data_IF_433807962747
#
_entry.id   IF_433807962747
#
_cell.length_a   1.000
_cell.length_b   1.000
_cell.length_c   1.000
_cell.angle_alpha   90.00
_cell.angle_beta   90.00
_cell.angle_gamma   90.00
#
_symmetry.space_group_name_H-M   'P 1'
#
loop_
_entity.id
_entity.type
_entity.pdbx_description
1 polymer ?
#
# COMPACT_ATOMS: atom_id res chain seq x y z
N UNK A 1 27.24 -66.41 40.38
CA UNK A 1 28.84 -65.16 40.40
C UNK A 1 29.15 -65.44 38.36
N UNK A 2 29.73 -64.65 38.03
CA UNK A 2 30.02 -64.32 36.82
C UNK A 2 28.89 -64.05 35.24
N UNK A 3 28.33 -63.33 35.16
CA UNK A 3 29.32 -62.40 33.71
C UNK A 3 28.54 -62.81 32.67
N UNK A 4 27.89 -61.42 31.70
CA UNK A 4 28.06 -60.70 30.60
C UNK A 4 27.41 -59.84 30.02
N UNK A 5 27.63 -58.67 30.54
CA UNK A 5 27.44 -57.53 29.72
C UNK A 5 28.14 -56.95 29.09
N UNK A 6 27.37 -57.16 27.42
CA UNK A 6 28.49 -57.04 26.58
C UNK A 6 28.28 -54.62 26.33
N UNK A 7 29.58 -54.96 25.59
CA UNK A 7 30.16 -53.36 25.77
C UNK A 7 28.94 -52.53 24.87
N UNK A 8 28.75 -50.93 25.18
CA UNK A 8 28.32 -50.35 23.62
C UNK A 8 29.57 -49.00 24.09
N UNK A 9 30.21 -49.17 22.97
CA UNK A 9 31.17 -48.01 22.35
C UNK A 9 30.27 -46.94 22.48
N UNK A 10 30.69 -45.58 23.15
CA UNK A 10 30.56 -44.47 23.36
C UNK A 10 31.55 -43.55 22.43
N UNK A 11 31.00 -43.34 21.08
CA UNK A 11 30.99 -42.15 19.83
C UNK A 11 30.54 -41.14 20.61
N UNK A 12 31.76 -40.35 20.69
CA UNK A 12 31.19 -38.61 20.85
C UNK A 12 30.92 -38.47 19.67
N UNK A 13 28.91 -38.16 19.61
CA UNK A 13 28.53 -37.30 18.66
C UNK A 13 28.52 -36.16 18.73
N UNK A 14 29.30 -35.63 17.77
CA UNK A 14 29.42 -34.37 17.82
C UNK A 14 28.16 -33.95 17.16
N UNK A 15 27.74 -32.73 18.07
CA UNK A 15 25.97 -32.25 17.88
C UNK A 15 26.54 -30.89 16.89
N UNK A 16 26.47 -31.29 16.14
CA UNK A 16 26.26 -30.35 14.50
C UNK A 16 25.05 -29.64 15.03
N UNK A 17 25.22 -28.37 15.75
CA UNK A 17 24.38 -27.65 16.06
C UNK A 17 23.85 -26.78 14.55
N UNK A 18 22.71 -27.63 13.87
CA UNK A 18 22.71 -26.73 12.54
C UNK A 18 21.57 -25.60 12.98
N UNK A 19 22.06 -24.39 13.29
CA UNK A 19 21.07 -23.24 13.83
C UNK A 19 19.92 -23.21 12.53
N UNK A 20 18.67 -23.17 13.12
CA UNK A 20 17.94 -23.70 12.17
C UNK A 20 17.92 -21.94 11.13
N UNK A 21 17.68 -22.24 9.83
CA UNK A 21 17.93 -21.13 9.12
C UNK A 21 16.65 -20.30 9.48
N UNK A 22 17.02 -18.86 9.42
CA UNK A 22 16.07 -17.99 10.16
C UNK A 22 15.43 -17.73 8.92
N UNK A 23 14.14 -17.90 9.27
CA UNK A 23 12.94 -17.77 7.35
C UNK A 23 12.87 -16.29 7.58
N UNK A 24 14.25 -15.59 6.30
CA UNK A 24 14.54 -14.27 5.87
C UNK A 24 13.02 -13.67 5.40
N UNK A 25 11.82 -14.57 5.19
CA UNK A 25 10.82 -13.89 4.02
C UNK A 25 10.30 -12.90 4.95
N UNK A 26 10.23 -11.73 3.79
CA UNK A 26 8.85 -10.66 4.37
C UNK A 26 7.54 -11.25 4.25
N UNK A 27 7.34 -11.09 5.38
CA UNK A 27 5.92 -11.49 5.78
C UNK A 27 4.97 -10.61 5.73
N UNK A 28 5.27 -9.41 6.21
CA UNK A 28 4.30 -8.61 6.17
C UNK A 28 5.35 -7.07 6.04
N UNK A 29 4.87 -5.98 5.96
CA UNK A 29 5.86 -4.43 5.23
C UNK A 29 6.44 -4.46 6.66
N UNK A 30 6.29 -4.22 7.97
CA UNK A 30 6.40 -3.94 9.13
C UNK A 30 7.72 -4.83 9.45
N UNK A 31 7.69 -6.30 9.09
CA UNK A 31 8.35 -7.37 8.84
C UNK A 31 9.37 -7.03 7.82
N UNK A 32 9.18 -6.75 6.76
CA UNK A 32 10.44 -6.43 5.69
C UNK A 32 10.94 -5.60 5.66
N UNK A 33 10.86 -4.27 6.54
CA UNK A 33 11.25 -2.89 6.78
C UNK A 33 12.15 -3.27 7.94
N UNK A 34 11.70 -3.86 9.55
CA UNK A 34 12.80 -4.25 10.33
C UNK A 34 13.49 -5.12 9.15
N UNK A 35 13.76 -6.38 8.72
CA UNK A 35 14.83 -7.32 8.16
C UNK A 35 15.85 -6.05 6.94
N UNK A 36 15.12 -5.04 6.32
CA UNK A 36 16.20 -4.36 5.89
C UNK A 36 17.20 -3.64 6.73
N UNK A 37 16.62 -3.03 8.23
CA UNK A 37 17.26 -2.25 9.19
C UNK A 37 17.98 -3.38 9.42
N UNK A 38 17.98 -4.31 9.78
CA UNK A 38 18.73 -5.81 10.68
C UNK A 38 19.96 -6.35 9.43
N UNK A 39 19.64 -6.13 8.07
CA UNK A 39 20.62 -6.04 7.52
C UNK A 39 21.62 -4.91 7.37
N UNK A 40 20.77 -3.67 7.04
CA UNK A 40 21.57 -2.95 6.85
C UNK A 40 22.55 -2.61 8.25
N UNK A 41 22.20 -3.20 9.28
CA UNK A 41 23.18 -2.80 10.78
C UNK A 41 24.58 -4.04 10.40
N UNK A 42 23.89 -5.18 9.49
CA UNK A 42 24.93 -6.36 9.63
C UNK A 42 25.88 -5.81 8.45
N UNK A 43 25.44 -4.79 7.26
CA UNK A 43 26.51 -4.51 6.04
C UNK A 43 26.92 -2.90 6.62
N UNK A 44 27.14 -2.21 7.61
CA UNK A 44 27.41 -1.54 8.42
C UNK A 44 29.28 -1.01 7.83
N UNK A 45 29.71 -2.37 8.20
CA UNK A 45 31.31 -2.39 8.06
C UNK A 45 32.01 -3.33 6.92
N UNK A 46 31.28 -4.21 6.53
CA UNK A 46 31.55 -5.17 5.21
C UNK A 46 30.44 -5.76 4.61
N UNK A 47 30.63 -5.64 3.68
CA UNK A 47 29.27 -6.45 2.50
C UNK A 47 29.41 -7.69 2.83
N UNK A 48 27.94 -8.14 3.09
CA UNK A 48 27.59 -9.92 3.47
C UNK A 48 27.82 -10.66 1.84
N UNK A 49 28.80 -11.47 1.99
CA UNK A 49 28.53 -12.52 0.89
C UNK A 49 27.43 -13.15 0.43
N UNK A 50 27.96 -13.09 -1.07
CA UNK A 50 26.25 -13.90 -1.76
C UNK A 50 26.13 -14.75 -1.70
N UNK A 51 24.56 -14.90 -1.84
CA UNK A 51 23.98 -16.23 -1.04
C UNK A 51 23.43 -15.88 0.09
N UNK A 52 24.02 -15.29 1.42
CA UNK A 52 23.72 -15.17 2.53
C UNK A 52 21.84 -15.55 2.73
N UNK A 53 21.19 -14.15 1.55
CA UNK A 53 19.78 -13.78 1.55
C UNK A 53 19.60 -14.81 0.07
N UNK A 54 18.86 -16.44 0.33
CA UNK A 54 18.58 -17.19 -0.86
C UNK A 54 17.84 -16.50 -1.56
N UNK A 55 17.34 -16.53 -2.80
CA UNK A 55 16.36 -15.87 -4.03
C UNK A 55 15.01 -15.54 -3.53
N UNK A 56 14.64 -16.50 -3.16
CA UNK A 56 13.21 -16.47 -2.62
C UNK A 56 12.86 -15.72 -1.68
N UNK A 57 13.10 -15.57 -0.72
CA UNK A 57 12.91 -14.47 0.10
C UNK A 57 13.42 -12.97 -0.43
N UNK A 58 14.16 -13.21 -1.42
CA UNK A 58 14.35 -12.02 -1.85
C UNK A 58 13.05 -11.34 -2.62
N UNK A 59 12.07 -12.67 -3.32
CA UNK A 59 11.18 -12.22 -3.95
C UNK A 59 9.85 -11.59 -2.81
N UNK A 60 9.82 -12.60 -1.91
CA UNK A 60 8.88 -11.63 -0.72
C UNK A 60 8.96 -10.80 -0.46
N UNK A 61 9.70 -9.73 -0.58
CA UNK A 61 9.65 -8.11 -0.26
C UNK A 61 9.00 -7.70 -1.52
N UNK A 62 9.15 -7.99 -2.58
CA UNK A 62 8.65 -7.76 -3.60
C UNK A 62 7.02 -7.90 -3.43
N UNK A 63 6.50 -9.06 -2.91
CA UNK A 63 5.23 -9.34 -2.53
C UNK A 63 4.62 -8.66 -1.58
N UNK A 64 5.52 -8.15 -0.88
CA UNK A 64 4.75 -7.08 0.34
C UNK A 64 4.81 -5.86 -0.09
N UNK A 65 5.96 -5.58 -1.28
CA UNK A 65 5.31 -3.99 -1.53
C UNK A 65 4.39 -4.11 -2.99
N UNK A 66 4.18 -4.93 -3.50
CA UNK A 66 3.02 -4.86 -4.22
C UNK A 66 1.78 -5.15 -3.59
N UNK A 67 1.57 -5.83 -2.55
CA UNK A 67 0.68 -6.30 -1.97
C UNK A 67 0.25 -4.43 -0.82
N UNK A 68 0.67 -4.17 -0.60
CA UNK A 68 0.62 -3.14 0.41
C UNK A 68 0.51 -1.70 -0.85
N UNK A 69 1.32 -1.51 -1.87
CA UNK A 69 1.01 -0.83 -2.63
C UNK A 69 -0.51 -0.83 -2.99
N UNK A 70 -0.95 -2.07 -3.52
CA UNK A 70 -2.58 -2.16 -4.13
C UNK A 70 -3.50 -1.89 -2.72
N UNK A 71 -3.32 -2.63 -1.63
CA UNK A 71 -4.14 -2.19 -0.61
C UNK A 71 -4.19 -0.58 -0.30
N UNK A 72 -3.09 0.23 -0.16
CA UNK A 72 -3.17 1.47 0.13
C UNK A 72 -3.90 2.32 -1.23
N UNK A 73 -3.61 1.81 -2.48
CA UNK A 73 -3.90 2.72 -3.44
C UNK A 73 -5.65 2.23 -3.82
N UNK A 74 -6.24 0.95 -3.45
CA UNK A 74 -7.87 0.85 -3.45
C UNK A 74 -8.47 1.83 -2.55
N UNK A 75 -7.80 1.99 -0.97
CA UNK A 75 -8.11 2.20 0.06
C UNK A 75 -8.32 3.77 -0.83
N UNK A 76 -7.50 4.65 -1.09
CA UNK A 76 -7.47 5.66 -1.46
C UNK A 76 -8.71 6.00 -2.91
N UNK A 77 -8.69 5.47 -3.77
CA UNK A 77 -9.80 5.28 -4.43
C UNK A 77 -11.31 5.28 -3.89
N UNK A 78 -11.05 4.35 -2.68
CA UNK A 78 -12.53 3.93 -2.26
C UNK A 78 -13.00 5.59 -1.90
N UNK A 79 -12.19 6.05 -0.63
CA UNK A 79 -12.31 7.41 -0.11
C UNK A 79 -11.97 8.76 -0.95
N UNK A 80 -11.66 8.49 -2.15
CA UNK A 80 -11.60 10.07 -2.88
C UNK A 80 -12.81 10.54 -3.44
N UNK A 81 -13.55 9.60 -3.48
CA UNK A 81 -15.32 10.38 -4.21
C UNK A 81 -16.14 10.93 -2.80
N UNK A 82 -16.25 10.08 -1.77
CA UNK A 82 -16.53 10.67 -0.72
C UNK A 82 -15.25 12.48 -0.28
N UNK A 83 -14.69 12.13 0.02
CA UNK A 83 -13.84 13.34 0.00
C UNK A 83 -14.33 14.59 -1.04
N UNK A 84 -14.20 14.05 -2.25
CA UNK A 84 -14.19 15.01 -3.36
C UNK A 84 -16.21 15.41 -2.93
N UNK A 85 -17.15 14.49 -2.98
CA UNK A 85 -18.51 15.18 -2.25
C UNK A 85 -18.69 15.80 -1.55
N UNK A 86 -17.66 15.60 -0.25
CA UNK A 86 -17.32 16.80 0.43
C UNK A 86 -16.89 17.99 -0.06
N UNK A 87 -16.22 18.41 -0.88
CA UNK A 87 -15.32 19.16 -1.33
C UNK A 87 -16.72 20.01 -2.03
N UNK A 88 -17.21 19.08 -3.26
CA UNK A 88 -18.29 19.86 -4.25
C UNK A 88 -19.93 19.71 -3.29
N UNK A 89 -19.46 20.35 -1.99
CA UNK A 89 -20.81 20.38 -1.58
C UNK A 89 -21.87 19.29 -1.07
N UNK A 90 -21.89 18.19 -1.62
CA UNK A 90 -23.03 16.77 -1.52
C UNK A 90 -22.93 16.60 -0.65
N UNK A 91 -21.88 16.47 0.22
CA UNK A 91 -22.52 15.83 1.60
C UNK A 91 -21.64 17.05 2.57
N UNK A 92 -22.48 17.30 3.74
CA UNK A 92 -21.86 18.02 5.09
C UNK A 92 -20.66 17.97 5.94
N UNK A 93 -19.85 18.53 5.98
CA UNK A 93 -18.46 18.61 6.87
C UNK A 93 -18.82 19.15 7.58
N UNK A 94 -18.44 18.32 8.99
CA UNK A 94 -18.67 19.05 10.37
C UNK A 94 -19.81 19.64 10.67
N UNK A 95 -21.05 19.42 9.75
CA UNK A 95 -22.37 19.84 10.23
C UNK A 95 -22.64 20.55 8.74
N UNK A 96 -21.66 21.34 8.68
CA UNK A 96 -21.62 22.57 7.53
C UNK A 96 -21.97 22.11 5.83
N UNK A 97 -22.41 22.68 4.94
CA UNK A 97 -22.89 22.36 3.62
C UNK A 97 -21.85 23.20 2.82
N UNK A 98 -20.99 24.06 3.77
CA UNK A 98 -20.01 24.77 2.34
C UNK A 98 -18.78 24.57 3.41
N UNK A 99 -18.18 24.24 3.29
CA UNK A 99 -17.05 23.72 4.22
C UNK A 99 -15.71 24.58 3.83
N UNK A 100 -15.24 25.40 5.14
CA UNK A 100 -14.29 26.95 5.34
C UNK A 100 -13.21 26.21 4.25
N UNK A 101 -11.91 26.86 4.41
CA UNK A 101 -10.20 26.00 3.39
C UNK A 101 -9.81 25.52 4.43
N UNK A 102 -10.03 25.32 6.33
CA UNK A 102 -9.78 24.23 6.94
C UNK A 102 -10.06 22.85 6.42
N UNK A 103 -11.80 22.86 6.94
CA UNK A 103 -12.57 21.71 6.45
C UNK A 103 -12.05 20.56 4.92
N UNK A 104 -11.89 21.28 4.01
CA UNK A 104 -11.08 21.36 2.87
C UNK A 104 -9.81 20.22 2.96
N UNK A 105 -9.25 20.78 3.73
CA UNK A 105 -7.91 20.54 3.71
C UNK A 105 -7.67 18.94 4.91
N UNK A 106 -8.60 18.99 5.83
CA UNK A 106 -8.93 17.43 6.43
C UNK A 106 -9.73 16.81 5.84
N UNK A 107 -10.15 16.94 4.97
CA UNK A 107 -10.94 15.73 4.49
C UNK A 107 -10.24 15.46 2.65
N UNK A 108 -9.38 16.51 2.28
CA UNK A 108 -7.71 15.59 1.55
C UNK A 108 -7.08 15.10 1.99
N UNK A 109 -6.55 15.80 3.29
CA UNK A 109 -5.86 15.14 4.25
C UNK A 109 -6.13 13.57 4.61
N UNK A 110 -7.72 13.36 4.78
CA UNK A 110 -8.15 11.67 5.09
C UNK A 110 -8.31 10.85 4.07
N UNK A 111 -8.25 11.17 2.68
CA UNK A 111 -8.40 10.77 2.01
C UNK A 111 -6.80 10.10 1.12
N UNK A 112 -6.40 11.09 1.52
CA UNK A 112 -4.42 11.08 1.29
C UNK A 112 -3.94 10.63 2.02
N UNK A 113 -4.03 10.45 3.41
CA UNK A 113 -3.00 9.75 4.36
C UNK A 113 -2.90 9.05 4.82
N UNK A 114 -3.23 7.43 4.62
CA UNK A 114 -3.07 6.32 4.03
C UNK A 114 -1.96 5.99 3.13
N UNK A 115 -2.12 7.05 1.85
CA UNK A 115 -1.14 6.59 1.07
C UNK A 115 0.11 7.48 1.19
N UNK A 116 -0.09 8.90 1.67
CA UNK A 116 1.42 9.49 2.18
C UNK A 116 2.08 8.82 3.30
N UNK A 117 1.39 8.60 4.05
CA UNK A 117 2.00 7.63 5.71
C UNK A 117 2.82 6.44 5.36
N UNK A 118 2.26 5.66 4.37
CA UNK A 118 2.87 4.84 4.36
C UNK A 118 4.15 4.57 3.12
N UNK A 119 3.84 5.77 2.40
CA UNK A 119 4.82 5.81 1.47
C UNK A 119 5.76 6.60 2.16
N UNK A 120 5.82 7.85 2.84
CA UNK A 120 6.92 8.52 3.67
C UNK A 120 7.41 7.53 4.93
N UNK A 121 6.76 6.53 5.09
CA UNK A 121 7.33 5.26 6.49
C UNK A 121 8.29 5.04 5.47
N UNK A 122 8.01 3.81 4.35
CA UNK A 122 9.20 3.42 3.11
C UNK A 122 10.23 4.23 2.59
N UNK A 123 9.70 5.70 2.35
CA UNK A 123 10.82 6.35 2.01
C UNK A 123 11.98 6.29 2.89
N UNK A 124 11.50 7.31 4.11
CA UNK A 124 12.31 7.69 5.30
C UNK A 124 13.87 6.35 5.29
N UNK A 125 12.63 4.77 5.62
CA UNK A 125 13.71 3.63 6.34
C UNK A 125 14.44 3.34 5.35
N UNK A 126 14.19 3.43 3.95
CA UNK A 126 14.86 3.46 2.63
C UNK A 126 16.13 4.39 2.52
N UNK A 127 15.63 5.43 3.00
CA UNK A 127 16.77 6.48 2.63
C UNK A 127 17.76 6.21 3.65
N UNK A 128 17.57 5.87 4.63
CA UNK A 128 18.53 5.91 6.33
C UNK A 128 18.98 4.62 5.51
N UNK A 129 18.87 3.45 5.19
CA UNK A 129 19.44 2.06 5.25
C UNK A 129 19.96 1.66 4.39
N UNK A 130 19.79 2.45 2.92
CA UNK A 130 20.36 2.00 1.26
C UNK A 130 22.19 2.07 1.79
N UNK A 131 22.59 0.82 1.66
CA UNK A 131 24.02 0.38 2.00
C UNK A 131 24.30 -1.18 2.17
N UNK A 132 25.37 -1.59 1.60
CA UNK A 132 25.51 -2.95 1.71
C UNK A 132 24.86 -3.31 0.30
N UNK A 133 25.19 -4.51 -0.48
CA UNK A 133 25.12 -5.61 -1.40
C UNK A 133 23.49 -5.80 -1.16
N UNK A 134 23.35 -6.55 0.10
CA UNK A 134 22.26 -7.75 0.28
C UNK A 134 20.74 -6.75 0.51
N UNK A 135 21.04 -5.31 0.91
CA UNK A 135 19.92 -4.39 1.81
C UNK A 135 19.70 -3.68 0.37
N UNK A 136 20.70 -3.34 -0.58
CA UNK A 136 20.27 -2.14 -1.42
C UNK A 136 19.42 -3.43 -2.35
N UNK A 137 19.70 -4.54 -2.68
CA UNK A 137 18.30 -5.51 -3.64
C UNK A 137 17.21 -5.78 -2.49
N UNK A 138 17.12 -5.74 -1.69
CA UNK A 138 15.89 -5.85 -0.70
C UNK A 138 15.13 -4.65 -0.32
N UNK A 139 15.41 -2.92 -0.59
CA UNK A 139 15.01 -2.09 -0.62
C UNK A 139 14.40 -2.02 -2.00
N UNK A 140 15.26 -1.91 -3.40
CA UNK A 140 15.07 -1.92 -4.44
C UNK A 140 13.29 -2.23 -4.51
N UNK A 141 13.75 -3.96 -4.42
CA UNK A 141 13.07 -4.86 -4.24
C UNK A 141 11.44 -4.49 -3.94
N UNK A 142 11.88 -3.67 -2.77
CA UNK A 142 10.45 -3.20 -1.83
C UNK A 142 9.87 -2.23 -2.66
N UNK A 143 10.81 -1.05 -3.10
CA UNK A 143 10.54 0.22 -3.30
C UNK A 143 10.12 0.38 -4.86
N UNK A 144 10.54 -0.83 -5.61
CA UNK A 144 10.18 -0.58 -6.94
C UNK A 144 9.05 -1.28 -7.10
N UNK A 145 8.57 -2.90 -6.17
CA UNK A 145 7.39 -3.44 -6.18
C UNK A 145 6.20 -2.35 -5.76
N UNK A 146 6.48 -2.11 -4.74
CA UNK A 146 5.41 -0.76 -4.43
C UNK A 146 4.91 0.60 -4.90
N UNK A 147 5.84 1.13 -5.91
CA UNK A 147 5.56 1.99 -6.81
C UNK A 147 5.04 1.47 -7.97
N UNK A 148 5.36 0.34 -8.62
CA UNK A 148 4.95 -0.07 -9.60
C UNK A 148 3.04 -0.84 -9.41
N UNK A 149 3.18 -1.33 -8.00
CA UNK A 149 1.77 -1.15 -7.71
C UNK A 149 0.98 -0.29 -7.78
N UNK A 150 1.47 1.11 -7.32
CA UNK A 150 0.93 2.70 -7.08
C UNK A 150 0.22 3.24 -8.66
N UNK A 151 1.77 2.67 -9.22
CA UNK A 151 1.06 3.04 -10.63
C UNK A 151 -0.23 2.29 -11.44
N UNK A 152 0.35 1.09 -11.67
CA UNK A 152 -0.52 0.33 -12.52
C UNK A 152 -1.99 0.03 -11.58
N UNK A 153 -2.06 -0.15 -10.40
CA UNK A 153 -3.12 -0.18 -10.02
C UNK A 153 -3.77 1.00 -10.06
N UNK A 154 -3.38 2.05 -9.98
CA UNK A 154 -3.88 3.51 -10.18
C UNK A 154 -4.45 4.10 -11.82
N UNK A 155 -3.67 3.29 -12.21
CA UNK A 155 -4.24 3.31 -13.79
C UNK A 155 -5.61 2.66 -13.88
N UNK A 156 -5.46 1.20 -13.66
CA UNK A 156 -6.75 0.35 -13.41
C UNK A 156 -7.48 0.75 -13.07
N UNK A 157 -7.85 1.25 -11.52
CA UNK A 157 -8.40 1.71 -11.07
C UNK A 157 -9.34 3.35 -11.65
N UNK A 158 -8.51 3.84 -12.28
CA UNK A 158 -9.09 5.23 -12.97
C UNK A 158 -9.56 4.82 -14.39
N UNK A 159 -9.47 3.82 -14.88
CA UNK A 159 -9.98 2.98 -15.88
C UNK A 159 -11.47 2.64 -15.98
N UNK A 160 -11.56 2.15 -14.49
CA UNK A 160 -12.85 1.61 -13.76
C UNK A 160 -13.82 3.00 -13.80
N UNK A 161 -13.49 3.81 -12.73
CA UNK A 161 -14.06 5.08 -12.74
C UNK A 161 -14.05 6.04 -14.03
N UNK A 162 -13.03 5.80 -14.79
CA UNK A 162 -14.34 6.71 -16.33
C UNK A 162 -15.40 5.45 -16.85
N UNK A 163 -15.01 4.26 -16.64
CA UNK A 163 -15.94 3.32 -17.13
C UNK A 163 -17.53 3.46 -16.53
N UNK A 164 -16.80 3.56 -14.63
CA UNK A 164 -18.45 3.56 -13.48
C UNK A 164 -19.18 5.40 -14.19
N UNK A 165 -18.03 6.23 -14.42
CA UNK A 165 -18.97 7.58 -15.26
C UNK A 165 -19.68 7.58 -16.41
N UNK A 166 -19.21 6.35 -17.32
CA UNK A 166 -19.75 6.74 -18.61
C UNK A 166 -21.16 5.58 -19.00
N UNK A 167 -20.71 4.76 -18.00
CA UNK A 167 -21.59 3.56 -18.42
C UNK A 167 -23.27 3.09 -16.90
N UNK A 168 -22.56 3.44 -16.52
CA UNK A 168 -23.15 3.18 -15.04
C UNK A 168 -24.17 4.43 -14.39
N UNK A 169 -23.72 5.10 -14.22
CA UNK A 169 -24.33 6.74 -13.66
C UNK A 169 -24.75 7.34 -14.65
N UNK A 170 -25.37 6.40 -15.94
CA UNK A 170 -26.10 7.34 -16.73
C UNK A 170 -27.45 7.39 -16.37
N UNK A 171 -28.10 8.46 -17.05
CA UNK A 171 -29.14 9.12 -16.24
C UNK A 171 -30.66 7.83 -16.31
N UNK A 172 -30.72 6.72 -17.91
CA UNK A 172 -31.37 5.93 -17.95
C UNK A 172 -31.04 5.13 -17.65
N UNK A 173 -30.00 4.03 -16.83
CA UNK A 173 -29.69 3.42 -16.00
C UNK A 173 -29.92 3.59 -14.43
N UNK A 174 -29.60 5.02 -13.93
CA UNK A 174 -30.51 5.55 -12.45
C UNK A 174 -31.34 5.57 -12.35
N UNK A 175 -32.99 5.50 -13.70
CA UNK A 175 -33.94 6.07 -13.45
C UNK A 175 -34.62 4.21 -13.62
N UNK A 176 -34.17 3.67 -14.19
CA UNK A 176 -34.44 1.97 -14.37
C UNK A 176 -33.89 1.77 -12.97
N UNK A 177 -32.74 1.33 -12.66
CA UNK A 177 -32.50 1.22 -11.41
C UNK A 177 -33.42 1.81 -9.71
N UNK A 178 -33.95 2.82 -9.91
CA UNK A 178 -34.76 3.92 -9.07
C UNK A 178 -35.78 3.34 -9.47
N UNK A 179 -36.16 3.30 -10.07
CA UNK A 179 -37.72 2.10 -10.37
C UNK A 179 -37.89 1.07 -10.00
N UNK A 180 -37.37 0.31 -10.25
CA UNK A 180 -36.91 -1.59 -9.85
C UNK A 180 -36.85 -1.32 -8.66
N UNK A 181 -36.10 -0.43 -8.09
CA UNK A 181 -35.81 -0.43 -5.86
C UNK A 181 -37.67 0.12 -5.69
N UNK A 182 -37.92 0.93 -6.43
CA UNK A 182 -38.73 1.58 -5.96
C UNK A 182 -40.20 0.23 -5.88
N UNK A 183 -40.03 -0.51 -7.28
CA UNK A 183 -40.93 -1.78 -6.96
C UNK A 183 -41.01 -2.51 -6.06
N UNK A 184 -39.13 -3.32 -5.83
CA UNK A 184 -39.00 -3.57 -4.88
C UNK A 184 -39.09 -3.45 -3.65
N UNK A 185 -39.10 -2.27 -3.36
CA UNK A 185 -39.35 -1.55 -1.91
C UNK A 185 -40.48 -1.90 -1.76
N UNK A 186 -41.59 -1.23 -2.79
CA UNK A 186 -43.68 -1.60 -3.02
C UNK A 186 -43.78 -2.88 -2.67
N UNK A 187 -43.16 -3.94 -2.93
CA UNK A 187 -43.41 -5.17 -2.88
C UNK A 187 -43.04 -6.04 -1.29
N UNK A 188 -41.74 -5.14 -1.07
CA UNK A 188 -41.32 -5.44 0.54
C UNK A 188 -42.16 -4.62 1.45
N UNK A 189 -42.54 -3.25 1.29
CA UNK A 189 -43.44 -2.07 1.93
C UNK A 189 -44.81 -2.43 1.37
N UNK A 190 -45.43 -3.43 1.13
CA UNK A 190 -46.68 -3.73 1.48
C UNK A 190 -46.76 -4.45 2.61
N UNK A 191 -46.27 -4.02 3.75
CA UNK A 191 -45.86 -4.45 5.26
C UNK A 191 -45.86 -3.08 5.56
N UNK A 192 -45.44 -2.27 5.36
CA UNK A 192 -44.88 -0.94 5.91
C UNK A 192 -44.94 0.45 5.16
N UNK A 193 -45.78 1.38 5.34
CA UNK A 193 -46.10 2.38 5.12
C UNK A 193 -45.09 3.46 4.90
N UNK A 194 -44.13 3.42 4.08
CA UNK A 194 -43.01 4.51 4.22
C UNK A 194 -43.07 5.65 2.74
N UNK A 195 -43.18 6.73 3.11
CA UNK A 195 -43.43 7.41 1.53
C UNK A 195 -41.68 7.49 1.18
N UNK A 196 -41.07 7.02 0.21
CA UNK A 196 -39.54 6.26 -0.22
C UNK A 196 -39.59 7.54 -1.47
N UNK A 197 -38.48 8.72 -0.64
CA UNK A 197 -38.38 9.86 -1.94
C UNK A 197 -36.92 9.59 -2.74
N UNK A 198 -37.86 8.61 -3.57
CA UNK A 198 -36.90 8.30 -4.53
C UNK A 198 -36.21 9.43 -5.53
N UNK A 199 -37.29 11.19 -5.81
CA UNK A 199 -36.32 11.71 -5.99
C UNK A 199 -34.97 12.53 -5.87
N UNK A 200 -34.93 12.42 -4.37
CA UNK A 200 -33.70 13.21 -4.14
C UNK A 200 -32.77 12.15 -4.10
N UNK A 201 -32.76 10.69 -4.11
CA UNK A 201 -31.50 9.69 -4.50
C UNK A 201 -31.14 9.58 -6.07
N UNK A 202 -32.19 9.91 -6.82
CA UNK A 202 -31.85 10.64 -8.36
C UNK A 202 -31.13 11.19 -8.45
N UNK A 203 -31.27 12.65 -7.97
CA UNK A 203 -30.50 13.74 -8.14
C UNK A 203 -29.08 13.97 -7.75
N UNK A 204 -29.53 13.05 -6.33
CA UNK A 204 -27.79 12.82 -5.92
C UNK A 204 -27.03 12.18 -6.43
N UNK A 205 -27.37 10.84 -7.04
CA UNK A 205 -26.59 9.65 -7.78
C UNK A 205 -26.30 10.94 -9.11
N UNK A 206 -26.79 11.79 -9.82
CA UNK A 206 -26.69 12.23 -11.14
C UNK A 206 -25.85 13.09 -10.80
N UNK A 207 -25.93 14.12 -9.67
CA UNK A 207 -24.52 15.21 -9.18
C UNK A 207 -23.02 14.16 -8.73
N UNK A 208 -23.50 12.90 -7.80
CA UNK A 208 -22.67 12.45 -7.79
C UNK A 208 -21.45 11.85 -8.94
N UNK A 209 -22.23 11.49 -9.80
CA UNK A 209 -21.55 11.14 -11.36
C UNK A 209 -20.64 12.05 -11.47
N UNK A 210 -21.09 13.42 -11.72
CA UNK A 210 -19.97 14.34 -11.76
C UNK A 210 -18.42 14.64 -11.36
N UNK A 211 -18.69 13.82 -9.88
CA UNK A 211 -17.60 13.94 -9.10
C UNK A 211 -16.53 12.80 -9.39
N UNK A 212 -16.76 11.85 -10.04
CA UNK A 212 -15.90 10.54 -9.99
C UNK A 212 -15.17 11.29 -10.55
N UNK A 213 -15.40 11.39 -11.52
CA UNK A 213 -13.65 12.23 -12.54
C UNK A 213 -13.09 13.12 -11.86
N UNK A 214 -13.02 14.19 -11.09
CA UNK A 214 -12.59 14.32 -10.01
C UNK A 214 -11.80 13.64 -8.83
N UNK A 215 -12.88 13.01 -8.57
CA UNK A 215 -12.37 11.56 -7.25
C UNK A 215 -11.28 10.87 -7.95
N UNK A 216 -11.09 10.45 -9.17
CA UNK A 216 -10.36 9.82 -9.62
C UNK A 216 -9.21 9.82 -10.29
N UNK A 217 -9.02 11.28 -10.79
CA UNK A 217 -7.88 12.19 -11.19
C UNK A 217 -6.84 12.34 -9.97
N UNK A 218 -7.88 12.94 -9.06
CA UNK A 218 -7.06 13.02 -7.58
C UNK A 218 -6.32 12.30 -6.73
N UNK A 219 -7.11 11.05 -7.08
CA UNK A 219 -6.15 9.26 -6.21
C UNK A 219 -5.39 9.48 -7.23
N UNK A 220 -5.57 9.37 -8.44
CA UNK A 220 -4.22 9.12 -9.72
C UNK A 220 -2.83 9.84 -9.29
N UNK A 221 -3.32 11.52 -8.92
CA UNK A 221 -2.28 12.38 -8.71
C UNK A 221 -1.69 12.60 -7.36
N UNK A 222 -2.24 11.94 -6.59
CA UNK A 222 -1.69 11.46 -5.58
C UNK A 222 -0.70 10.24 -5.60
N UNK A 223 -0.86 9.44 -6.09
CA UNK A 223 -0.41 7.83 -6.19
C UNK A 223 1.14 8.42 -7.45
N UNK A 224 0.99 9.34 -8.12
CA UNK A 224 1.89 9.95 -8.91
C UNK A 224 3.03 10.83 -7.75
N UNK A 225 2.37 11.39 -6.99
CA UNK A 225 3.29 12.22 -5.99
C UNK A 225 3.52 11.26 -4.91
N UNK A 226 3.24 10.19 -4.43
CA UNK A 226 3.89 9.05 -3.93
C UNK A 226 5.04 8.32 -4.37
N UNK A 227 4.66 8.07 -5.81
CA UNK A 227 6.09 7.47 -6.40
C UNK A 227 7.07 8.33 -6.32
N UNK A 228 6.93 9.86 -7.11
CA UNK A 228 8.10 10.74 -7.16
C UNK A 228 8.76 10.63 -5.87
N UNK A 229 7.73 10.46 -4.78
CA UNK A 229 8.72 10.83 -2.91
C UNK A 229 9.64 9.48 -3.04
N UNK A 230 8.76 8.49 -3.31
CA UNK A 230 9.46 7.20 -3.28
C UNK A 230 10.90 6.99 -4.04
N UNK A 231 10.69 7.85 -5.28
CA UNK A 231 12.36 7.94 -6.50
C UNK A 231 12.99 8.94 -5.52
N UNK A 232 12.77 9.90 -5.20
CA UNK A 232 13.38 10.69 -4.55
C UNK A 232 14.14 10.29 -3.14
N UNK A 233 13.32 9.55 -2.14
CA UNK A 233 14.04 8.63 -1.47
C UNK A 233 15.17 8.21 -1.78
N UNK A 234 14.78 6.93 -3.16
CA UNK A 234 15.97 6.13 -3.84
C UNK A 234 17.30 7.05 -4.08
N UNK A 235 17.15 8.20 -4.69
CA UNK A 235 17.99 9.19 -5.34
C UNK A 235 18.45 9.36 -4.34
N UNK A 236 18.38 10.13 -3.08
CA UNK A 236 19.07 10.49 -1.40
C UNK A 236 20.21 9.61 -0.90
N UNK A 237 19.40 8.09 -0.91
CA UNK A 237 19.97 6.74 -0.68
C UNK A 237 20.66 6.95 -1.27
N UNK A 238 21.36 6.05 -2.64
CA UNK A 238 22.25 6.10 -3.49
C UNK A 238 22.86 6.59 -3.42
N UNK A 239 22.62 8.37 -3.61
CA UNK A 239 23.79 9.18 -3.04
C UNK A 239 24.60 9.50 -2.03
N UNK A 240 24.47 9.52 -1.15
CA UNK A 240 24.62 9.26 0.84
C UNK A 240 25.42 7.85 0.74
N UNK A 241 25.15 6.86 0.25
CA UNK A 241 26.18 5.91 -0.22
C UNK A 241 27.24 5.79 -0.97
N UNK A 242 27.06 6.41 -2.01
CA UNK A 242 28.14 6.57 -3.01
C UNK A 242 29.06 7.62 -2.02
N UNK A 243 28.62 8.25 -1.33
CA UNK A 243 29.68 9.76 -0.59
C UNK A 243 30.55 8.51 0.20
N UNK A 244 29.84 8.10 1.28
CA UNK A 244 30.46 6.75 2.05
C UNK A 244 31.60 5.62 1.61
N UNK A 245 31.08 5.86 0.46
CA UNK A 245 31.83 4.48 -0.09
C UNK A 245 33.30 5.58 -0.79
N UNK A 246 33.37 6.03 -1.48
CA UNK A 246 34.07 7.15 -1.94
C UNK A 246 35.22 7.49 -0.89
N UNK A 247 34.46 7.76 0.18
CA UNK A 247 35.14 8.44 1.71
C UNK A 247 36.01 7.30 2.69
N UNK A 248 35.33 5.78 2.00
CA UNK A 248 36.14 4.51 2.38
C UNK A 248 37.21 4.45 1.75
N UNK A 249 37.35 4.83 0.84
CA UNK A 249 38.20 4.26 -0.37
C UNK A 249 39.88 5.37 -0.42
N UNK A 250 39.32 6.09 0.24
CA UNK A 250 40.48 7.02 1.17
C UNK A 250 41.15 6.74 2.11
N UNK A 251 40.34 5.86 2.57
CA UNK A 251 41.10 5.83 4.01
C UNK A 251 41.65 4.36 4.16
N UNK A 252 41.40 3.25 3.54
CA UNK A 252 41.91 2.33 2.89
C UNK A 252 43.40 2.77 2.19
#
# INVERSE_FOLDING_TARGET
MSKETGTKTSASADAIVTSPMVDVRATSLFHALSEIEQFSAAELRTDLPEGVVPLLPKFSFMDVGFKNGTVTTAVTFFLAPFSMAAIEHLIPVFGDNNPSLLDKLFVYAFASAPAWAMAMLIAFISMKTYRGRITKTLINNLLFSYATAKISVSIFLMAIGYFIYSRVFTADLISNSMTTLKTVVEFISASVNNNFTSDKIYYFLLDFRKIIIKAVNFAALLHVGTAVMLLISHIIGVQKTRQIELLRKEWE
#
